data_IF_605440131627
#
_entry.id   IF_605440131627
#
_cell.length_a   1.000
_cell.length_b   1.000
_cell.length_c   1.000
_cell.angle_alpha   90.00
_cell.angle_beta   90.00
_cell.angle_gamma   90.00
#
_symmetry.space_group_name_H-M   'P 1'
#
loop_
_entity.id
_entity.type
_entity.pdbx_description
1 polymer ?
#
# COMPACT_ATOMS: atom_id res chain seq x y z
N UNK A 1 -17.21 -7.41 -10.03
CA UNK A 1 -16.57 -8.28 -10.48
C UNK A 1 -14.95 -7.92 -9.94
N UNK A 2 -14.74 -5.68 -10.84
CA UNK A 2 -13.25 -5.21 -10.63
C UNK A 2 -12.70 -5.32 -9.19
N UNK A 3 -13.88 -4.97 -8.43
CA UNK A 3 -13.38 -4.40 -7.03
C UNK A 3 -13.09 -6.24 -6.26
N UNK A 4 -13.58 -7.26 -6.77
CA UNK A 4 -13.51 -7.72 -6.26
C UNK A 4 -12.10 -8.99 -6.47
N UNK A 5 -11.47 -8.42 -7.75
CA UNK A 5 -10.43 -8.93 -8.16
C UNK A 5 -9.23 -8.86 -7.27
N UNK A 6 -9.21 -7.50 -7.11
CA UNK A 6 -8.36 -6.48 -5.95
C UNK A 6 -8.28 -7.14 -4.80
N UNK A 7 -9.39 -7.29 -3.94
CA UNK A 7 -9.52 -8.09 -3.02
C UNK A 7 -9.29 -9.63 -2.58
N UNK A 8 -8.94 -9.96 -3.60
CA UNK A 8 -8.69 -11.71 -4.04
C UNK A 8 -6.94 -11.77 -4.10
N UNK A 9 -6.58 -10.21 -4.50
CA UNK A 9 -4.83 -10.22 -4.62
C UNK A 9 -4.31 -9.31 -4.15
N UNK A 10 -5.23 -8.62 -2.95
CA UNK A 10 -4.26 -7.72 -1.92
C UNK A 10 -4.24 -8.43 -0.72
N UNK A 11 -3.28 -8.99 -0.40
CA UNK A 11 -2.88 -9.66 1.32
C UNK A 11 -3.95 -8.13 2.28
N UNK A 12 -4.97 -8.18 2.09
CA UNK A 12 -5.78 -7.09 3.48
C UNK A 12 -5.34 -7.56 4.78
N UNK A 13 -5.20 -9.32 5.01
CA UNK A 13 -4.93 -9.46 6.50
C UNK A 13 -3.79 -8.99 7.02
N UNK A 14 -3.11 -8.75 5.99
CA UNK A 14 -1.18 -8.74 6.47
C UNK A 14 -1.64 -6.87 6.77
N UNK A 15 -2.34 -6.20 6.17
CA UNK A 15 -2.41 -4.97 6.06
C UNK A 15 -3.30 -4.34 7.39
N UNK A 16 -4.59 -5.36 7.71
CA UNK A 16 -5.22 -5.46 9.57
C UNK A 16 -3.90 -5.28 10.20
N UNK A 17 -3.26 -7.20 10.42
CA UNK A 17 -2.53 -7.63 11.06
C UNK A 17 -1.14 -6.94 11.84
N UNK A 18 -0.47 -6.51 10.59
CA UNK A 18 1.05 -5.77 10.52
C UNK A 18 1.01 -4.37 10.22
N UNK A 19 0.30 -4.17 8.85
CA UNK A 19 0.84 -2.19 8.77
C UNK A 19 -0.13 -1.68 9.29
N UNK A 20 -1.36 -1.14 9.39
CA UNK A 20 -2.16 -0.70 10.11
C UNK A 20 -1.56 -0.32 11.88
N UNK A 21 -1.48 -1.87 12.60
CA UNK A 21 -0.86 -1.63 13.81
C UNK A 21 0.46 -0.80 13.74
N UNK A 22 1.42 -1.24 12.94
CA UNK A 22 2.56 -0.61 13.46
C UNK A 22 2.70 1.02 12.80
N UNK A 23 1.87 1.35 11.65
CA UNK A 23 1.95 2.71 11.46
C UNK A 23 1.11 3.13 12.08
N UNK A 24 0.01 2.97 13.14
CA UNK A 24 -0.83 3.68 14.37
C UNK A 24 0.10 3.69 15.37
N UNK A 25 1.15 2.98 15.53
CA UNK A 25 2.62 3.31 16.51
C UNK A 25 3.06 5.08 16.61
N UNK A 26 3.08 5.28 14.83
CA UNK A 26 3.94 6.92 14.65
C UNK A 26 2.78 7.58 14.56
N UNK A 27 1.93 7.09 14.12
CA UNK A 27 0.23 8.85 13.61
C UNK A 27 -0.30 9.05 15.22
N UNK A 28 -0.16 10.53 15.01
CA UNK A 28 -0.98 11.00 16.23
C UNK A 28 -2.76 10.34 16.19
N UNK A 29 -3.25 10.25 14.98
CA UNK A 29 -4.73 9.81 15.02
C UNK A 29 -4.40 8.94 14.59
N UNK A 30 -5.11 7.81 14.94
CA UNK A 30 -5.19 6.47 14.41
C UNK A 30 -5.95 5.88 13.10
N UNK A 31 -5.46 5.36 11.84
CA UNK A 31 -5.53 5.11 10.78
C UNK A 31 -6.24 3.65 10.80
N UNK A 32 -7.53 3.82 10.50
CA UNK A 32 -8.60 2.72 10.25
C UNK A 32 -8.64 2.44 8.48
N UNK A 33 -9.12 1.02 8.43
CA UNK A 33 -8.62 0.28 7.44
C UNK A 33 -9.37 1.22 5.98
N UNK A 34 -10.35 1.52 6.22
CA UNK A 34 -11.04 2.62 5.45
C UNK A 34 -10.39 3.75 4.42
N UNK A 35 -9.47 4.57 5.54
CA UNK A 35 -8.38 5.57 6.08
C UNK A 35 -7.38 5.05 5.12
N UNK A 36 -7.06 4.08 5.30
CA UNK A 36 -5.86 3.19 4.44
C UNK A 36 -6.40 3.28 2.93
N UNK A 37 -7.38 2.48 3.05
CA UNK A 37 -7.95 2.31 1.29
C UNK A 37 -8.15 3.78 0.39
N UNK A 38 -8.48 4.56 1.12
CA UNK A 38 -8.31 5.91 0.54
C UNK A 38 -7.24 6.62 0.18
N UNK A 39 -6.38 5.84 1.04
CA UNK A 39 -4.57 6.46 0.30
C UNK A 39 -4.79 5.68 -0.62
N UNK A 40 -4.46 4.55 -0.23
CA UNK A 40 -3.85 3.31 -1.34
C UNK A 40 -4.59 3.97 -2.53
N UNK A 41 -6.04 4.38 -2.52
CA UNK A 41 -6.75 4.56 -4.24
C UNK A 41 -6.19 6.14 -4.61
N UNK A 42 -5.96 6.83 -3.76
CA UNK A 42 -5.36 8.18 -3.98
C UNK A 42 -3.89 7.74 -5.08
N UNK A 43 -3.11 7.09 -4.89
CA UNK A 43 -1.69 6.74 -5.20
C UNK A 43 -1.76 5.45 -6.58
N UNK A 44 -3.20 4.86 -6.45
CA UNK A 44 -3.11 4.04 -7.94
C UNK A 44 -3.99 5.08 -8.98
N UNK A 45 -4.86 6.02 -8.02
CA UNK A 45 -5.49 6.75 -9.11
C UNK A 45 -4.45 7.69 -9.87
N UNK A 46 -3.49 8.19 -9.10
CA UNK A 46 -2.58 9.14 -9.27
C UNK A 46 -1.65 8.82 -10.73
N UNK A 47 -1.53 6.88 -10.42
CA UNK A 47 -0.10 6.38 -11.22
C UNK A 47 -1.05 6.63 -12.62
N UNK A 48 -2.47 6.61 -12.77
CA UNK A 48 -3.06 6.11 -13.88
C UNK A 48 -2.52 7.65 -14.67
N UNK A 49 -2.26 9.29 -14.30
CA UNK A 49 -1.63 9.50 -15.29
C UNK A 49 -0.27 10.11 -15.05
N UNK A 50 -0.16 10.34 -16.19
CA UNK A 50 1.58 10.58 -16.86
C UNK A 50 1.63 12.10 -16.68
N UNK A 51 2.88 12.68 -16.23
CA UNK A 51 3.36 14.06 -16.22
C UNK A 51 2.93 15.16 -15.00
N UNK A 52 2.82 14.79 -14.24
CA UNK A 52 2.34 15.34 -13.10
C UNK A 52 3.30 14.66 -11.78
N UNK A 53 5.00 15.11 -12.01
CA UNK A 53 5.30 15.12 -10.29
C UNK A 53 5.22 15.71 -9.50
N UNK A 54 5.03 16.39 -9.53
CA UNK A 54 4.30 17.47 -7.49
C UNK A 54 3.20 17.01 -7.53
N UNK A 55 3.26 15.94 -6.33
CA UNK A 55 2.05 15.52 -5.72
C UNK A 55 0.83 16.16 -5.18
N UNK A 56 1.37 18.13 -5.08
CA UNK A 56 0.53 18.93 -4.21
C UNK A 56 -0.17 19.48 -5.19
N UNK A 57 0.05 19.30 -6.77
CA UNK A 57 -0.90 19.42 -7.87
C UNK A 57 -2.22 19.11 -7.69
N UNK A 58 -2.74 17.42 -6.82
CA UNK A 58 -3.57 16.57 -6.66
C UNK A 58 -4.40 17.24 -6.30
N UNK A 59 -3.95 18.18 -4.79
CA UNK A 59 -4.61 19.05 -4.13
C UNK A 59 -5.16 20.51 -4.13
N UNK A 60 -4.88 20.76 -5.34
CA UNK A 60 -4.75 21.91 -4.97
C UNK A 60 -6.18 22.89 -5.06
N UNK A 61 -5.92 23.91 -5.31
CA UNK A 61 -7.67 24.63 -5.29
C UNK A 61 -7.92 25.75 -6.36
N UNK A 62 -6.66 25.64 -7.13
CA UNK A 62 -6.44 26.55 -8.24
C UNK A 62 -7.68 25.81 -9.57
N UNK A 63 -8.28 26.20 -10.19
CA UNK A 63 -9.46 26.02 -10.95
C UNK A 63 -8.31 25.28 -11.79
N UNK A 64 -8.80 24.10 -12.64
CA UNK A 64 -8.86 23.19 -13.36
C UNK A 64 -7.96 23.82 -15.00
N UNK A 65 -6.84 23.49 -15.00
CA UNK A 65 -6.01 23.84 -16.32
C UNK A 65 -6.11 22.82 -17.29
N UNK A 66 -5.95 22.70 -18.80
CA UNK A 66 -5.62 21.81 -19.65
C UNK A 66 -4.18 21.99 -19.89
N UNK A 67 -3.75 23.00 -19.56
CA UNK A 67 -1.93 23.24 -19.83
C UNK A 67 -1.17 22.76 -18.75
N UNK A 68 -1.88 22.78 -17.06
CA UNK A 68 -1.30 22.76 -16.08
C UNK A 68 -1.97 21.94 -14.74
N UNK A 69 -1.05 21.53 -13.64
CA UNK A 69 -1.18 20.72 -12.76
C UNK A 69 -2.04 20.14 -13.03
N UNK A 70 -2.63 19.15 -12.11
CA UNK A 70 -3.45 17.99 -11.65
C UNK A 70 -5.26 17.74 -12.78
N UNK A 71 -5.81 17.03 -13.44
CA UNK A 71 -6.50 17.20 -14.26
C UNK A 71 -7.85 16.92 -12.81
N UNK A 72 -7.65 16.73 -11.63
CA UNK A 72 -8.64 15.85 -10.71
C UNK A 72 -7.58 16.50 -9.30
N UNK A 73 -8.60 16.78 -8.30
CA UNK A 73 -8.35 17.14 -7.10
C UNK A 73 -8.73 16.17 -5.90
N UNK A 74 -7.81 15.88 -5.03
CA UNK A 74 -7.85 14.53 -4.33
C UNK A 74 -8.43 14.73 -2.51
N UNK A 75 -8.52 16.20 -2.63
CA UNK A 75 -9.13 17.13 -1.51
C UNK A 75 -10.77 16.12 -0.72
N UNK A 76 -12.03 15.71 -1.20
CA UNK A 76 -12.66 14.82 -0.73
C UNK A 76 -12.56 13.80 -0.35
N UNK A 77 -11.24 12.85 -0.95
CA UNK A 77 -11.27 11.89 -0.36
C UNK A 77 -9.83 12.00 0.70
N UNK A 78 -9.19 12.62 0.85
CA UNK A 78 -8.50 12.46 2.07
C UNK A 78 -7.56 13.61 1.95
N UNK A 79 -7.51 14.82 3.52
CA UNK A 79 -6.40 16.14 2.96
C UNK A 79 -4.90 15.72 2.70
N UNK A 80 -4.83 17.15 1.96
CA UNK A 80 -3.17 16.45 1.84
C UNK A 80 -2.42 16.33 3.07
N UNK A 81 -2.17 17.30 3.90
CA UNK A 81 -1.75 16.94 5.69
C UNK A 81 -1.61 14.80 5.44
N UNK A 82 -2.96 15.04 5.83
CA UNK A 82 -2.97 13.52 6.07
C UNK A 82 -2.51 12.44 5.27
N UNK A 83 -2.49 12.50 4.06
CA UNK A 83 -1.85 11.90 2.76
C UNK A 83 -0.29 11.79 3.17
N UNK A 84 0.19 12.62 3.50
CA UNK A 84 1.74 12.87 3.60
C UNK A 84 1.99 12.64 4.80
N UNK A 85 1.08 12.25 6.04
CA UNK A 85 1.68 11.75 7.44
C UNK A 85 1.47 9.91 7.38
N UNK A 86 0.39 9.81 6.93
CA UNK A 86 0.45 8.50 6.09
C UNK A 86 1.57 7.89 5.38
N UNK A 87 1.55 8.24 4.39
CA UNK A 87 2.83 8.03 3.18
C UNK A 87 4.45 7.92 4.13
N UNK A 88 4.37 8.76 5.17
CA UNK A 88 5.95 9.32 6.09
C UNK A 88 5.72 8.04 7.37
N UNK A 89 4.55 7.26 7.45
CA UNK A 89 4.60 6.66 8.60
C UNK A 89 4.50 5.02 8.14
N UNK A 90 4.39 5.02 6.77
CA UNK A 90 4.04 3.69 6.22
C UNK A 90 5.29 3.06 6.59
N UNK A 91 4.92 1.58 7.35
CA UNK A 91 5.78 0.45 7.53
C UNK A 91 5.26 -1.05 7.31
N UNK A 92 6.04 -2.01 7.00
CA UNK A 92 5.46 -3.30 6.31
C UNK A 92 6.08 -4.29 7.38
N UNK A 93 6.72 -4.23 8.31
CA UNK A 93 7.30 -4.95 9.16
C UNK A 93 7.13 -4.69 10.71
N UNK A 94 6.61 -5.01 11.59
CA UNK A 94 7.01 -5.33 13.11
C UNK A 94 7.73 -5.82 13.77
N UNK A 95 8.83 -6.81 13.23
CA UNK A 95 9.64 -7.43 13.83
C UNK A 95 11.11 -6.41 13.68
N UNK A 96 11.96 -6.54 14.91
CA UNK A 96 13.16 -6.06 14.90
C UNK A 96 14.64 -6.46 13.35
N UNK A 97 14.60 -4.99 12.84
CA UNK A 97 15.86 -5.76 12.31
C UNK A 97 17.06 -6.64 12.55
N UNK A 98 17.21 -7.93 12.16
CA UNK A 98 18.45 -8.73 12.25
C UNK A 98 20.29 -7.92 11.69
N UNK A 99 20.35 -8.24 13.25
CA UNK A 99 22.18 -7.30 13.17
C UNK A 99 23.01 -8.59 13.08
N UNK A 100 23.81 -8.33 12.94
CA UNK A 100 25.01 -9.52 12.19
C UNK A 100 25.58 -9.68 13.46
N UNK A 101 26.12 -8.87 14.44
CA UNK A 101 26.23 -9.39 16.12
C UNK A 101 25.41 -9.93 16.48
N UNK A 102 23.77 -10.45 15.88
CA UNK A 102 23.02 -10.61 17.33
C UNK A 102 22.58 -12.18 16.48
N UNK A 103 22.41 -11.94 15.33
CA UNK A 103 21.36 -12.96 14.58
C UNK A 103 22.59 -13.54 13.31
N UNK A 104 24.15 -13.37 13.33
CA UNK A 104 24.74 -13.70 12.04
C UNK A 104 24.79 -13.26 10.74
N UNK A 105 23.45 -12.58 10.07
CA UNK A 105 23.14 -11.85 8.69
C UNK A 105 22.81 -10.39 8.77
N UNK A 106 22.84 -10.19 7.51
CA UNK A 106 22.35 -8.60 7.02
C UNK A 106 21.14 -9.17 6.37
N UNK A 107 20.09 -8.68 6.72
CA UNK A 107 18.64 -8.46 5.58
C UNK A 107 18.69 -7.56 4.89
N UNK A 108 18.74 -7.15 3.79
CA UNK A 108 19.09 -5.64 3.30
C UNK A 108 17.18 -5.59 2.76
N UNK A 109 16.54 -6.51 2.52
CA UNK A 109 15.11 -6.82 2.41
C UNK A 109 14.25 -6.27 3.44
N UNK A 110 14.78 -6.25 4.83
CA UNK A 110 13.76 -6.35 5.87
C UNK A 110 13.41 -5.57 5.89
N UNK A 111 12.75 -3.98 5.84
CA UNK A 111 11.88 -3.61 5.34
C UNK A 111 10.75 -3.77 5.24
N UNK A 112 10.80 -4.72 3.99
CA UNK A 112 9.80 -5.10 3.16
C UNK A 112 9.43 -6.81 2.71
N UNK A 113 10.36 -7.62 3.58
CA UNK A 113 10.67 -9.03 3.87
C UNK A 113 9.08 -9.74 3.79
N UNK A 114 8.76 -9.19 5.25
CA UNK A 114 7.64 -9.78 6.07
C UNK A 114 6.49 -9.70 4.80
N UNK A 115 6.38 -8.39 3.98
CA UNK A 115 5.48 -7.90 3.02
C UNK A 115 5.21 -9.20 1.89
N UNK A 116 6.31 -9.25 1.71
CA UNK A 116 6.79 -10.17 -0.05
C UNK A 116 6.33 -11.37 0.53
N UNK A 117 6.58 -12.03 1.39
CA UNK A 117 6.52 -13.26 2.38
C UNK A 117 4.32 -13.46 2.32
N UNK A 118 3.65 -12.68 3.13
CA UNK A 118 2.35 -12.30 3.34
C UNK A 118 1.70 -12.38 2.26
N UNK A 119 2.26 -11.20 1.04
CA UNK A 119 1.84 -11.38 -0.43
C UNK A 119 1.95 -12.84 -1.03
N UNK A 120 3.02 -13.79 -1.08
CA UNK A 120 2.85 -14.76 -2.02
C UNK A 120 2.28 -15.96 -1.17
N UNK A 121 2.70 -15.90 0.40
CA UNK A 121 1.69 -17.03 0.89
C UNK A 121 0.24 -16.98 0.53
N UNK A 122 -0.51 -15.47 0.10
CA UNK A 122 -1.97 -14.74 0.12
C UNK A 122 -1.91 -15.24 -1.54
N UNK A 123 -0.92 -15.36 -2.42
CA UNK A 123 -1.42 -16.07 -3.41
C UNK A 123 -1.19 -17.22 -4.33
N UNK A 124 -0.20 -18.09 -2.95
CA UNK A 124 -0.59 -19.20 -2.77
C UNK A 124 -1.75 -20.31 -2.74
N UNK A 125 -2.29 -19.47 -1.54
CA UNK A 125 -3.11 -20.01 -1.29
C UNK A 125 -4.54 -19.95 -2.46
N UNK A 126 -4.66 -18.62 -2.82
CA UNK A 126 -5.62 -18.54 -4.17
C UNK A 126 -5.62 -18.98 -5.26
N UNK A 127 -4.30 -19.03 -5.69
CA UNK A 127 -4.15 -19.15 -7.43
C UNK A 127 -3.39 -20.73 -6.83
N UNK A 128 -4.32 -21.55 -7.85
CA UNK A 128 -3.70 -22.93 -8.06
C UNK A 128 -3.02 -23.00 -9.81
N UNK A 129 -1.99 -22.92 -9.67
CA UNK A 129 -1.10 -22.74 -10.60
C UNK A 129 -1.42 -24.32 -11.80
N UNK A 130 -2.67 -24.48 -11.87
CA UNK A 130 -2.74 -25.48 -12.91
C UNK A 130 -3.76 -25.42 -14.35
N UNK A 131 -2.79 -25.19 -15.22
CA UNK A 131 -3.05 -25.80 -16.37
C UNK A 131 -2.05 -27.15 -16.30
N UNK A 132 -2.57 -27.99 -15.51
CA UNK A 132 -1.74 -29.95 -15.36
C UNK A 132 -2.59 -30.40 -14.67
N UNK A 133 -3.07 -31.46 -15.45
CA UNK A 133 -4.15 -32.21 -14.86
C UNK A 133 -3.78 -32.71 -13.94
N UNK A 134 -4.20 -32.89 -12.23
CA UNK A 134 -4.50 -33.83 -11.39
C UNK A 134 -5.04 -34.07 -10.67
N UNK A 135 -6.65 -34.38 -11.37
CA UNK A 135 -7.35 -35.24 -11.35
C UNK A 135 -7.66 -36.18 -12.05
N UNK A 136 -6.94 -37.09 -11.78
CA UNK A 136 -6.82 -38.75 -12.08
C UNK A 136 -5.89 -39.64 -11.80
N UNK A 137 -5.67 -39.86 -10.19
CA UNK A 137 -5.50 -41.25 -9.86
C UNK A 137 -5.86 -41.67 -8.10
#
# INVERSE_FOLDING_TARGET
MEFELFWMTFPEDFVKDVTIPTMNNKLRSPLMLGEFYKWLGCNFFMACFQGILDRKCWWSKEAISPYSGAPFWLNNAISFNRYLEITAALRFTDVRMPMVELDGYEDHFHEVRKLIDGFNDHYALRTSPHGSTAWMS
#
